data_IF_566944030372
#
_entry.id   IF_566944030372
#
_cell.length_a   1.000
_cell.length_b   1.000
_cell.length_c   1.000
_cell.angle_alpha   90.00
_cell.angle_beta   90.00
_cell.angle_gamma   90.00
#
_symmetry.space_group_name_H-M   'P 1'
#
loop_
_entity.id
_entity.type
_entity.pdbx_description
1 polymer ?
#
# COMPACT_ATOMS: atom_id res chain seq x y z
N UNK A 1 7.79 -1.53 43.46
CA UNK A 1 6.32 -2.21 43.19
C UNK A 1 5.45 -1.68 43.24
N UNK A 2 4.96 -1.24 42.45
CA UNK A 2 3.40 -0.08 42.36
C UNK A 2 2.41 -1.44 42.11
N UNK A 3 1.30 -1.40 43.07
CA UNK A 3 0.00 -2.23 42.66
C UNK A 3 -0.64 -1.32 42.56
N UNK A 4 -1.88 -1.58 41.34
CA UNK A 4 -3.26 -0.81 41.57
C UNK A 4 -3.71 -1.94 40.89
N UNK A 5 -4.80 -2.32 41.49
CA UNK A 5 -6.34 -3.29 41.61
C UNK A 5 -6.92 -3.42 40.57
N UNK A 6 -7.19 -4.61 39.81
CA UNK A 6 -8.58 -5.08 39.27
C UNK A 6 -9.41 -4.43 39.98
N UNK A 7 -10.83 -3.88 38.67
CA UNK A 7 -11.89 -3.55 39.07
C UNK A 7 -12.42 -3.82 37.73
N UNK A 8 -13.08 -5.11 38.40
CA UNK A 8 -14.25 -5.96 37.45
C UNK A 8 -15.53 -5.58 37.76
N UNK A 9 -16.24 -4.96 36.95
CA UNK A 9 -17.59 -4.25 36.85
C UNK A 9 -18.68 -5.31 35.68
N UNK A 10 -19.58 -6.34 36.14
CA UNK A 10 -19.87 -6.77 35.52
C UNK A 10 -21.25 -6.24 36.00
N UNK A 11 -22.37 -5.86 34.90
CA UNK A 11 -23.59 -5.45 35.37
C UNK A 11 -24.85 -6.04 33.88
N UNK A 12 -25.76 -6.44 34.70
CA UNK A 12 -26.58 -7.35 33.86
C UNK A 12 -28.21 -7.02 33.99
N UNK A 13 -28.61 -6.89 32.67
CA UNK A 13 -30.12 -6.36 32.68
C UNK A 13 -30.89 -5.24 31.76
N UNK A 14 -31.82 -6.09 30.60
CA UNK A 14 -33.15 -5.33 29.80
C UNK A 14 -32.95 -3.75 29.38
N UNK A 15 -33.32 -4.12 28.10
CA UNK A 15 -34.65 -3.57 27.60
C UNK A 15 -35.14 -1.89 27.18
N UNK A 16 -34.77 -0.84 26.33
CA UNK A 16 -35.23 -0.09 26.08
C UNK A 16 -35.29 0.36 24.40
N UNK A 17 -36.32 1.15 23.83
CA UNK A 17 -36.50 0.96 22.42
C UNK A 17 -35.77 2.47 22.13
N UNK A 18 -35.22 2.81 21.05
CA UNK A 18 -35.23 4.11 19.90
C UNK A 18 -33.82 5.31 20.28
N UNK A 19 -33.54 5.75 19.46
CA UNK A 19 -32.93 6.90 18.86
C UNK A 19 -31.48 7.15 19.12
N UNK A 20 -30.39 7.56 17.86
CA UNK A 20 -28.93 8.14 17.78
C UNK A 20 -28.08 7.48 18.07
N UNK A 21 -26.96 7.84 17.09
CA UNK A 21 -25.87 8.01 16.78
C UNK A 21 -24.72 7.53 17.94
N UNK A 22 -24.30 6.79 17.97
CA UNK A 22 -23.10 7.18 18.63
C UNK A 22 -21.98 6.31 17.91
N UNK A 23 -21.44 6.19 17.21
CA UNK A 23 -19.57 6.02 16.04
C UNK A 23 -19.04 5.52 17.39
N UNK A 24 -19.14 4.38 17.64
CA UNK A 24 -18.24 3.00 18.26
C UNK A 24 -17.07 3.13 17.52
N UNK A 25 -16.33 4.47 17.43
CA UNK A 25 -15.10 4.48 17.08
C UNK A 25 -13.47 3.43 17.52
N UNK A 26 -14.17 2.15 17.61
CA UNK A 26 -13.35 1.21 18.40
C UNK A 26 -12.12 0.99 17.59
N UNK A 27 -11.43 1.05 17.49
CA UNK A 27 -9.91 1.08 17.16
C UNK A 27 -9.60 0.13 16.82
N UNK A 28 -10.03 -0.32 15.23
CA UNK A 28 -9.25 -1.19 14.53
C UNK A 28 -7.97 -0.74 14.47
N UNK A 29 -6.97 -1.23 14.64
CA UNK A 29 -5.50 -1.51 14.29
C UNK A 29 -5.54 -1.65 12.83
N UNK A 30 -6.04 -0.86 11.96
CA UNK A 30 -6.14 -0.57 10.58
C UNK A 30 -4.90 -1.59 9.89
N UNK A 31 -5.18 -2.75 9.32
CA UNK A 31 -3.85 -3.52 9.01
C UNK A 31 -3.31 -2.93 8.24
N UNK A 32 -1.95 -2.41 7.67
CA UNK A 32 -1.25 -2.17 7.02
C UNK A 32 -1.82 -2.35 5.36
N UNK A 33 -2.25 -3.61 5.19
CA UNK A 33 -3.32 -3.70 3.82
C UNK A 33 -4.64 -3.42 4.10
N UNK A 34 -5.27 -2.39 5.02
CA UNK A 34 -6.68 -1.66 4.81
C UNK A 34 -6.37 -0.21 4.79
N UNK A 35 -4.62 0.49 4.84
CA UNK A 35 -4.22 1.58 4.66
C UNK A 35 -3.80 1.75 3.36
N UNK A 36 -3.29 0.68 2.86
CA UNK A 36 -2.99 0.65 1.37
C UNK A 36 -4.26 0.77 0.72
N UNK A 37 -4.39 2.47 0.27
CA UNK A 37 -5.88 3.07 -0.69
C UNK A 37 -6.02 2.23 -1.91
N UNK A 38 -5.89 0.84 -1.78
CA UNK A 38 -6.50 0.26 -3.36
C UNK A 38 -7.51 0.79 -3.79
N UNK A 39 -7.92 1.93 -4.38
CA UNK A 39 -9.20 2.65 -4.98
C UNK A 39 -9.91 1.24 -5.67
N UNK A 40 -11.18 0.93 -5.60
CA UNK A 40 -11.98 -0.07 -6.10
C UNK A 40 -11.31 -0.33 -7.15
N UNK A 41 -10.36 0.10 -8.33
CA UNK A 41 -10.32 0.20 -9.26
C UNK A 41 -8.80 -1.16 -9.45
N UNK A 42 -8.29 -1.18 -8.11
CA UNK A 42 -7.20 -2.04 -7.98
C UNK A 42 -7.59 -3.60 -7.24
N UNK A 43 -6.84 -4.65 -7.26
CA UNK A 43 -7.36 -5.51 -6.51
C UNK A 43 -5.81 -6.81 -6.77
N UNK A 44 -5.50 -6.73 -5.21
CA UNK A 44 -4.29 -7.69 -5.21
C UNK A 44 -4.30 -9.57 -4.60
N UNK A 45 -4.16 -10.21 -5.26
CA UNK A 45 -4.09 -11.73 -5.08
C UNK A 45 -2.84 -12.29 -4.99
N UNK A 46 -2.60 -12.66 -3.67
CA UNK A 46 -1.85 -13.97 -3.62
C UNK A 46 -1.85 -15.44 -4.02
N UNK A 47 -1.58 -15.87 -5.00
CA UNK A 47 -0.93 -16.83 -5.45
C UNK A 47 -0.88 -18.26 -4.27
N UNK A 48 0.04 -17.97 -3.60
CA UNK A 48 0.47 -18.40 -2.34
C UNK A 48 0.59 -17.75 -1.41
N UNK A 49 -0.39 -17.95 -0.12
CA UNK A 49 -0.57 -17.73 1.13
C UNK A 49 0.79 -17.23 1.75
N UNK A 50 2.05 -18.40 1.89
CA UNK A 50 3.06 -17.99 2.16
C UNK A 50 4.25 -17.30 1.46
N UNK A 51 4.04 -16.34 0.27
CA UNK A 51 4.70 -15.67 -0.53
C UNK A 51 4.44 -14.50 -0.57
N UNK A 52 4.47 -13.77 0.27
CA UNK A 52 3.95 -12.74 0.63
C UNK A 52 4.73 -11.56 -0.32
N UNK A 53 5.93 -11.71 -0.62
CA UNK A 53 6.62 -11.00 -1.35
C UNK A 53 6.74 -11.20 -2.84
N UNK A 54 5.78 -12.10 -3.35
CA UNK A 54 5.10 -12.22 -4.73
C UNK A 54 3.39 -12.36 -5.01
N UNK A 55 3.05 -11.40 -5.40
CA UNK A 55 1.72 -11.60 -5.53
C UNK A 55 1.44 -10.77 -6.79
N UNK A 56 0.06 -10.68 -7.07
CA UNK A 56 -0.76 -10.23 -8.67
C UNK A 56 -1.22 -9.00 -8.50
N UNK A 57 -1.27 -8.51 -8.96
CA UNK A 57 -2.23 -6.82 -8.42
C UNK A 57 -3.23 -6.96 -10.28
N UNK A 58 -4.50 -6.74 -10.16
CA UNK A 58 -5.08 -5.81 -11.46
C UNK A 58 -5.58 -4.86 -11.21
N UNK A 59 -5.60 -4.05 -12.31
CA UNK A 59 -5.94 -3.01 -12.36
C UNK A 59 -6.79 -2.88 -13.11
N UNK A 60 -8.16 -2.18 -12.62
CA UNK A 60 -9.46 -2.02 -13.64
C UNK A 60 -9.70 -0.66 -13.87
N UNK A 61 -9.25 -0.16 -14.54
CA UNK A 61 -9.53 1.51 -15.06
C UNK A 61 -11.16 1.89 -15.43
N UNK A 62 -11.33 2.84 -14.55
CA UNK A 62 -12.84 3.75 -14.24
C UNK A 62 -12.88 4.51 -15.55
N UNK A 63 -12.06 5.28 -15.56
CA UNK A 63 -11.72 6.56 -16.72
C UNK A 63 -10.34 5.86 -17.73
N UNK A 64 -10.52 7.57 -18.17
CA UNK A 64 -9.58 7.53 -19.60
C UNK A 64 -8.85 6.62 -20.57
N UNK A 65 -8.35 5.99 -21.61
CA UNK A 65 -8.17 5.59 -22.60
C UNK A 65 -8.38 4.25 -22.46
N UNK A 66 -8.18 3.54 -21.22
CA UNK A 66 -8.24 2.42 -20.85
C UNK A 66 -9.52 2.15 -19.96
N UNK A 67 -10.36 3.03 -20.26
CA UNK A 67 -11.57 2.51 -18.97
C UNK A 67 -12.26 0.76 -19.79
N UNK A 68 -12.48 0.39 -18.28
CA UNK A 68 -13.62 -1.05 -18.81
C UNK A 68 -12.47 -2.14 -19.13
N UNK A 69 -10.90 -1.99 -19.08
CA UNK A 69 -9.77 -2.51 -18.94
C UNK A 69 -9.72 -3.61 -18.07
N UNK A 70 -8.78 -4.79 -17.99
CA UNK A 70 -8.39 -5.40 -17.29
C UNK A 70 -6.82 -5.88 -17.30
N UNK A 71 -5.91 -5.34 -16.44
CA UNK A 71 -4.77 -5.44 -16.34
C UNK A 71 -4.14 -6.09 -15.50
N UNK A 72 -3.55 -7.27 -15.36
CA UNK A 72 -2.66 -7.74 -14.80
C UNK A 72 -1.28 -7.81 -14.59
N UNK A 73 -0.89 -7.66 -13.34
CA UNK A 73 0.46 -7.42 -13.22
C UNK A 73 1.24 -8.48 -12.17
N UNK A 74 2.20 -8.66 -12.44
CA UNK A 74 3.19 -9.64 -11.35
C UNK A 74 3.82 -8.96 -10.46
N UNK A 75 4.12 -8.74 -9.53
CA UNK A 75 5.22 -8.16 -8.52
C UNK A 75 5.92 -9.30 -7.80
N UNK A 76 7.43 -9.17 -7.79
CA UNK A 76 8.30 -9.57 -6.86
C UNK A 76 8.80 -8.92 -5.95
N UNK A 77 9.00 -8.74 -4.68
CA UNK A 77 9.50 -7.66 -4.02
C UNK A 77 10.91 -8.85 -3.69
N UNK A 78 12.23 -8.05 -3.63
CA UNK A 78 12.78 -9.18 -3.56
C UNK A 78 13.75 -8.39 -1.84
N UNK A 79 14.36 -9.16 -1.39
CA UNK A 79 14.73 -9.16 -0.08
C UNK A 79 15.88 -8.11 0.63
N UNK A 80 16.46 -7.70 -0.60
CA UNK A 80 16.77 -6.28 -0.61
C UNK A 80 16.45 -5.01 -1.69
N UNK A 81 14.94 -5.18 -1.00
CA UNK A 81 13.85 -4.27 -1.27
C UNK A 81 14.11 -2.75 -0.98
N UNK A 82 15.02 -2.70 0.09
CA UNK A 82 15.38 -1.35 0.67
C UNK A 82 16.75 -0.81 -0.33
N UNK A 83 17.21 -1.30 -1.29
CA UNK A 83 18.64 -1.18 -1.98
C UNK A 83 18.20 -1.25 -3.28
N UNK A 84 16.90 -2.08 -3.66
CA UNK A 84 16.41 -2.28 -4.86
C UNK A 84 15.23 -2.06 -5.38
N UNK A 85 14.53 -2.03 -6.20
CA UNK A 85 13.18 -1.81 -6.71
C UNK A 85 12.38 -2.99 -6.31
N UNK A 86 11.17 -3.13 -6.04
CA UNK A 86 10.53 -4.12 -6.81
C UNK A 86 10.38 -4.39 -8.46
N UNK A 87 10.42 -5.96 -8.61
CA UNK A 87 10.17 -6.29 -9.90
C UNK A 87 8.62 -6.28 -9.87
N UNK A 88 8.38 -5.83 -11.37
CA UNK A 88 7.30 -5.44 -12.04
C UNK A 88 6.97 -5.97 -13.35
N UNK A 89 6.04 -6.58 -13.84
CA UNK A 89 5.47 -6.67 -15.27
C UNK A 89 4.20 -7.20 -15.32
N UNK A 90 3.70 -6.73 -16.57
CA UNK A 90 2.94 -6.83 -16.65
C UNK A 90 2.31 -8.01 -17.71
N UNK A 91 1.69 -8.87 -16.96
CA UNK A 91 0.71 -10.14 -17.76
C UNK A 91 -0.08 -9.76 -18.84
N UNK A 92 -0.86 -8.47 -19.08
CA UNK A 92 -1.65 -8.37 -20.19
C UNK A 92 -0.93 -7.54 -21.15
N UNK A 93 -0.93 -8.36 -22.58
CA UNK A 93 -0.78 -7.87 -23.65
C UNK A 93 -1.41 -6.47 -24.10
N UNK A 94 -0.77 -5.26 -24.11
CA UNK A 94 -1.28 -3.69 -23.96
C UNK A 94 -0.51 -3.38 -25.22
N UNK A 95 -1.06 -1.88 -25.87
CA UNK A 95 -0.34 -0.94 -26.08
C UNK A 95 -0.46 0.36 -25.20
N UNK A 96 0.93 0.34 -24.37
CA UNK A 96 1.17 1.62 -23.64
C UNK A 96 2.20 2.18 -23.29
N UNK A 97 2.65 3.46 -23.46
CA UNK A 97 3.81 4.28 -24.45
C UNK A 97 5.03 3.58 -23.22
N UNK A 98 4.55 3.33 -21.64
CA UNK A 98 5.64 3.16 -20.50
C UNK A 98 5.16 1.52 -20.77
N UNK A 99 4.75 0.58 -21.10
CA UNK A 99 4.58 -0.71 -21.14
C UNK A 99 5.09 -2.06 -22.40
N UNK A 100 5.85 -2.55 -22.47
CA UNK A 100 6.78 -2.95 -23.67
C UNK A 100 5.49 -4.36 -24.05
N UNK A 101 6.07 -4.78 -25.26
CA UNK A 101 5.41 -5.78 -25.98
C UNK A 101 5.40 -7.22 -24.62
N UNK A 102 6.85 -7.54 -24.10
CA UNK A 102 6.74 -8.52 -22.77
C UNK A 102 6.64 -7.73 -22.04
N UNK A 103 6.03 -6.96 -21.53
CA UNK A 103 5.52 -6.56 -20.24
C UNK A 103 6.19 -5.94 -19.33
N UNK A 104 7.62 -5.46 -19.34
CA UNK A 104 7.99 -4.74 -19.11
C UNK A 104 8.16 -3.11 -18.60
N UNK A 105 7.77 -2.50 -17.31
CA UNK A 105 7.38 -1.75 -17.12
C UNK A 105 8.52 -0.39 -17.11
N UNK A 106 8.50 0.45 -18.09
CA UNK A 106 9.28 1.84 -17.65
C UNK A 106 8.85 2.71 -16.90
N UNK A 107 8.80 2.68 -15.61
CA UNK A 107 8.40 3.96 -14.36
C UNK A 107 9.66 4.54 -13.60
N UNK A 108 9.97 5.54 -13.29
CA UNK A 108 11.02 6.15 -12.98
C UNK A 108 11.35 5.68 -10.99
N UNK A 109 9.94 5.66 -10.53
CA UNK A 109 9.89 5.10 -9.39
C UNK A 109 10.13 3.68 -9.59
N UNK A 110 10.62 3.01 -10.59
CA UNK A 110 11.08 0.98 -10.41
C UNK A 110 12.23 1.41 -10.93
N UNK A 111 12.92 2.21 -11.18
CA UNK A 111 14.17 2.51 -11.77
C UNK A 111 15.59 2.71 -10.34
N UNK A 112 16.17 1.54 -10.64
CA UNK A 112 17.20 1.17 -9.48
C UNK A 112 18.09 2.48 -9.30
N UNK A 113 18.37 3.49 -10.77
CA UNK A 113 19.24 4.52 -10.02
C UNK A 113 18.20 5.61 -9.23
N UNK A 114 17.13 5.65 -9.50
CA UNK A 114 15.88 6.64 -8.76
C UNK A 114 15.04 6.28 -7.88
N UNK A 115 15.77 4.64 -7.03
CA UNK A 115 15.15 4.22 -6.22
C UNK A 115 15.77 5.02 -5.12
N UNK A 116 15.37 5.44 -3.99
CA UNK A 116 15.21 6.16 -2.92
C UNK A 116 14.78 5.21 -2.04
N UNK A 117 15.74 4.12 -1.92
CA UNK A 117 15.75 3.21 -0.13
C UNK A 117 15.40 4.19 1.21
N UNK A 118 14.97 4.05 2.22
CA UNK A 118 14.47 4.41 3.12
C UNK A 118 15.66 5.21 3.61
N UNK A 119 15.70 6.85 3.62
CA UNK A 119 16.66 7.86 4.01
C UNK A 119 17.58 7.74 4.93
N UNK A 120 18.16 7.25 5.45
CA UNK A 120 18.42 6.45 6.52
C UNK A 120 20.59 6.44 6.52
N UNK A 121 20.87 7.94 6.93
CA UNK A 121 22.47 7.86 7.20
C UNK A 121 22.57 6.35 8.05
N UNK A 122 24.47 6.07 7.95
CA UNK A 122 24.73 4.53 8.19
C UNK A 122 24.21 4.45 10.13
N UNK A 123 23.48 5.53 10.58
CA UNK A 123 23.55 5.57 11.82
C UNK A 123 21.88 5.59 12.63
N UNK A 124 21.14 5.51 10.89
CA UNK A 124 19.24 5.47 11.13
C UNK A 124 18.98 7.23 11.79
N UNK A 125 19.63 7.81 11.37
CA UNK A 125 19.00 9.35 11.98
C UNK A 125 18.28 9.93 10.25
N UNK A 126 17.42 10.73 10.14
CA UNK A 126 16.85 11.53 9.17
C UNK A 126 18.03 12.75 8.59
N UNK A 127 18.59 12.26 7.45
CA UNK A 127 19.46 12.92 7.10
C UNK A 127 18.89 14.80 7.12
N UNK A 128 19.73 15.70 7.80
CA UNK A 128 19.24 17.49 7.67
C UNK A 128 19.73 17.85 6.30
N UNK A 129 18.97 17.53 4.95
CA UNK A 129 20.21 18.52 4.01
C UNK A 129 19.47 18.06 2.38
N UNK A 130 17.96 17.82 2.37
CA UNK A 130 17.32 17.63 1.05
C UNK A 130 16.09 17.36 1.15
N UNK A 131 15.76 18.69 1.94
CA UNK A 131 14.03 19.21 1.01
C UNK A 131 14.32 19.43 -0.25
N UNK A 132 13.18 19.12 -0.86
CA UNK A 132 12.89 18.32 -2.40
C UNK A 132 12.69 20.22 -2.75
N UNK A 133 13.37 20.75 -3.45
CA UNK A 133 13.23 22.43 -4.42
C UNK A 133 12.07 21.93 -5.04
N UNK A 134 10.89 22.43 -4.46
CA UNK A 134 9.66 22.88 -5.48
C UNK A 134 9.74 24.19 -5.55
N UNK A 135 10.61 24.47 -6.65
CA UNK A 135 10.86 25.88 -7.06
C UNK A 135 9.77 25.95 -7.82
N UNK A 136 8.49 26.58 -7.14
CA UNK A 136 7.32 27.17 -8.17
C UNK A 136 7.86 28.72 -8.88
N UNK A 137 8.24 29.11 -9.66
CA UNK A 137 8.48 30.49 -10.03
C UNK A 137 6.90 31.30 -9.49
N UNK A 138 7.57 32.65 -9.32
CA UNK A 138 6.85 33.75 -8.43
C UNK A 138 5.58 34.03 -9.21
#
# INVERSE_FOLDING_TARGET
>A
MLTLASKLKRDDGLRGSRTAAAASDSARRVSVRDRLLVKGTCKVHFPDPNKLHCFQLTVTPDEGYYQGGKFQFETEVPDAYNMVPPKVRCLTRIWHPNITETGEICLRALDRRHWLGPHADAEGRPSPGRRPRWHLPP
#
